data_IF_250553898926
#
_entry.id   IF_250553898926
#
_cell.length_a   1.000
_cell.length_b   1.000
_cell.length_c   1.000
_cell.angle_alpha   90.00
_cell.angle_beta   90.00
_cell.angle_gamma   90.00
#
_symmetry.space_group_name_H-M   'P 1'
#
loop_
_entity.id
_entity.type
_entity.pdbx_description
1 polymer ?
#
# COMPACT_ATOMS: atom_id res chain seq x y z
N UNK A 1 12.03 -9.41 25.23
CA UNK A 1 10.89 -10.62 25.69
C UNK A 1 11.28 -12.56 25.15
N UNK A 2 11.59 -13.46 25.98
CA UNK A 2 11.39 -14.77 25.16
C UNK A 2 10.43 -15.13 24.90
N UNK A 3 10.78 -15.50 23.13
CA UNK A 3 9.65 -16.05 22.67
C UNK A 3 9.08 -16.92 23.53
N UNK A 4 8.21 -17.36 23.76
CA UNK A 4 7.23 -18.24 24.26
C UNK A 4 6.61 -18.96 23.68
N UNK A 5 6.54 -19.76 23.00
CA UNK A 5 5.36 -20.60 22.15
C UNK A 5 3.99 -20.89 23.02
N UNK A 6 2.95 -21.02 22.40
CA UNK A 6 1.73 -21.59 23.29
C UNK A 6 0.88 -21.83 22.13
N UNK A 7 -0.18 -22.99 22.80
CA UNK A 7 -0.87 -23.46 21.78
C UNK A 7 -2.38 -22.98 21.89
N UNK A 8 -2.73 -23.03 21.11
CA UNK A 8 -4.15 -22.82 20.62
C UNK A 8 -5.20 -23.17 19.84
N UNK A 9 -6.33 -23.80 20.58
CA UNK A 9 -7.44 -23.98 19.35
C UNK A 9 -8.62 -23.67 18.84
N UNK A 10 -8.14 -24.63 17.56
CA UNK A 10 -8.59 -23.90 16.32
C UNK A 10 -9.25 -25.12 15.38
N UNK A 11 -10.66 -24.85 14.78
CA UNK A 11 -11.09 -26.18 14.23
C UNK A 11 -10.09 -26.75 12.86
N UNK A 12 -10.60 -27.69 13.06
CA UNK A 12 -8.94 -28.58 11.83
C UNK A 12 -9.69 -27.96 10.58
N UNK A 13 -10.83 -27.57 10.45
CA UNK A 13 -10.81 -27.20 8.69
C UNK A 13 -10.33 -25.70 8.62
N UNK A 14 -10.24 -25.08 9.12
CA UNK A 14 -9.97 -23.84 9.32
C UNK A 14 -8.41 -24.15 9.02
N UNK A 15 -7.73 -24.53 10.13
CA UNK A 15 -6.36 -24.75 10.00
C UNK A 15 -5.66 -25.48 8.27
N UNK A 16 -6.86 -26.52 7.70
CA UNK A 16 -6.25 -27.02 6.71
C UNK A 16 -6.26 -25.96 5.29
N UNK A 17 -7.31 -25.01 5.78
CA UNK A 17 -7.41 -24.08 5.06
C UNK A 17 -6.09 -23.09 4.61
N UNK A 18 -6.14 -22.77 6.37
CA UNK A 18 -4.89 -21.56 6.52
C UNK A 18 -3.56 -22.39 5.81
N UNK A 19 -3.22 -23.73 6.08
CA UNK A 19 -1.70 -24.21 5.33
C UNK A 19 -1.87 -24.04 4.03
N UNK A 20 -2.79 -24.85 2.90
CA UNK A 20 -3.24 -24.04 1.74
C UNK A 20 -2.74 -22.72 1.42
N UNK A 21 -3.02 -21.78 1.98
CA UNK A 21 -2.89 -20.52 2.09
C UNK A 21 -1.23 -20.00 1.84
N UNK A 22 -1.00 -20.56 3.17
CA UNK A 22 0.46 -20.11 3.18
C UNK A 22 1.62 -20.98 2.58
N UNK A 23 1.43 -21.75 2.49
CA UNK A 23 1.66 -22.88 1.16
C UNK A 23 1.66 -22.24 -0.01
N UNK A 24 0.55 -22.07 -0.62
CA UNK A 24 0.64 -21.21 -1.99
C UNK A 24 1.48 -19.56 -1.96
N UNK A 25 1.90 -19.33 -0.94
CA UNK A 25 2.53 -17.95 -0.44
C UNK A 25 3.69 -17.99 -0.17
N UNK A 26 4.43 -19.53 -0.15
CA UNK A 26 5.52 -19.74 0.04
C UNK A 26 6.52 -19.63 1.60
N UNK A 27 5.26 -19.48 2.18
CA UNK A 27 5.37 -19.58 3.88
C UNK A 27 4.75 -20.75 4.91
N UNK A 28 5.50 -20.57 6.22
CA UNK A 28 4.42 -21.64 6.78
C UNK A 28 3.68 -21.12 7.79
N UNK A 29 2.74 -22.11 8.17
CA UNK A 29 1.50 -22.05 8.99
C UNK A 29 1.55 -20.95 9.89
N UNK A 30 2.90 -21.31 10.51
CA UNK A 30 3.07 -20.34 12.02
C UNK A 30 3.90 -19.07 11.35
N UNK A 31 4.26 -19.00 10.34
CA UNK A 31 4.70 -17.74 9.96
C UNK A 31 3.61 -16.57 9.17
N UNK A 32 2.78 -17.24 8.62
CA UNK A 32 1.41 -16.61 8.21
C UNK A 32 0.67 -16.18 9.20
N UNK A 33 0.18 -16.97 10.41
CA UNK A 33 -0.73 -16.42 11.41
C UNK A 33 0.59 -15.37 12.23
N UNK A 34 1.73 -15.70 12.28
CA UNK A 34 1.98 -14.53 12.89
C UNK A 34 1.78 -13.63 12.55
N UNK A 35 2.36 -13.18 11.21
CA UNK A 35 2.29 -12.15 10.25
C UNK A 35 0.68 -11.58 10.39
N UNK A 36 -0.69 -12.55 10.22
CA UNK A 36 -2.10 -11.63 10.46
C UNK A 36 -2.83 -11.49 12.07
N UNK A 37 -1.94 -12.03 12.85
CA UNK A 37 -2.07 -11.20 13.81
C UNK A 37 -1.51 -10.37 14.01
N UNK A 38 0.46 -9.79 13.72
CA UNK A 38 0.65 -8.47 14.09
C UNK A 38 0.28 -7.42 13.13
N UNK A 39 -0.49 -7.99 12.21
CA UNK A 39 -1.49 -6.61 10.97
C UNK A 39 -2.38 -6.88 12.04
N UNK A 40 -2.91 -7.55 13.11
CA UNK A 40 -4.52 -7.18 13.37
C UNK A 40 -4.33 -6.38 14.20
N UNK A 41 -3.17 -6.67 15.43
CA UNK A 41 -2.73 -6.12 16.59
C UNK A 41 -2.27 -4.56 16.35
N UNK A 42 -2.07 -4.63 15.11
CA UNK A 42 -1.13 -3.10 14.69
C UNK A 42 -3.05 -2.02 14.54
N UNK A 43 -3.95 -2.73 13.85
CA UNK A 43 -5.18 -2.02 13.73
C UNK A 43 -5.86 -1.99 14.81
N UNK A 44 -6.02 -2.74 15.46
CA UNK A 44 -6.37 -2.29 16.70
C UNK A 44 -5.86 -1.22 18.14
N UNK A 45 -4.63 -1.73 17.68
CA UNK A 45 -3.91 -0.76 18.68
C UNK A 45 -4.20 1.08 18.28
N UNK A 46 -4.30 1.07 16.54
CA UNK A 46 -5.48 2.42 16.39
C UNK A 46 -6.71 2.52 16.68
N UNK A 47 -7.23 1.42 17.65
CA UNK A 47 -8.82 1.81 18.00
C UNK A 47 -9.94 1.15 17.03
N UNK A 48 -9.52 0.58 15.85
CA UNK A 48 -10.78 -0.07 15.26
C UNK A 48 -10.33 -1.76 15.10
N UNK A 49 -11.76 -2.34 15.31
CA UNK A 49 -12.00 -3.47 15.17
C UNK A 49 -11.24 -4.05 13.97
N UNK A 50 -10.38 -5.22 14.27
CA UNK A 50 -9.60 -6.00 12.90
C UNK A 50 -10.11 -6.58 12.32
N UNK A 51 -11.20 -7.59 12.53
CA UNK A 51 -12.12 -8.27 11.57
C UNK A 51 -12.67 -7.20 11.26
N UNK A 52 -13.73 -6.01 11.49
CA UNK A 52 -14.39 -4.77 10.23
C UNK A 52 -13.55 -4.28 9.23
N UNK A 53 -12.20 -4.49 9.89
CA UNK A 53 -11.19 -3.76 8.91
C UNK A 53 -10.59 -4.58 8.17
N UNK A 54 -10.52 -5.53 8.48
CA UNK A 54 -10.73 -7.31 7.38
C UNK A 54 -12.09 -7.27 6.46
N UNK A 55 -12.83 -6.97 7.04
CA UNK A 55 -14.30 -7.14 5.71
C UNK A 55 -14.56 -5.79 5.36
N UNK A 56 -14.26 -4.50 5.93
CA UNK A 56 -14.01 -3.38 5.02
C UNK A 56 -12.94 -3.56 3.81
N UNK A 57 -12.02 -3.93 3.81
CA UNK A 57 -10.70 -4.18 2.69
C UNK A 57 -10.97 -5.36 1.88
N UNK A 58 -12.14 -6.07 2.62
CA UNK A 58 -12.60 -6.96 1.15
C UNK A 58 -13.41 -6.20 0.43
N UNK A 59 -14.51 -5.37 0.55
CA UNK A 59 -15.22 -4.68 0.08
C UNK A 59 -14.49 -3.91 -1.01
N UNK A 60 -13.49 -3.14 -0.35
CA UNK A 60 -12.62 -2.31 -1.17
C UNK A 60 -11.80 -3.19 -2.38
N UNK A 61 -11.79 -4.30 -2.62
CA UNK A 61 -10.97 -4.88 -3.35
C UNK A 61 -11.81 -5.97 -4.58
N UNK A 62 -13.27 -6.49 -4.04
CA UNK A 62 -14.37 -5.89 -4.79
C UNK A 62 -14.62 -5.00 -5.79
N UNK A 63 -14.67 -3.50 -5.19
CA UNK A 63 -15.00 -2.32 -5.18
C UNK A 63 -13.94 -2.14 -7.02
N UNK A 64 -12.91 -2.34 -6.82
CA UNK A 64 -11.41 -2.34 -7.44
C UNK A 64 -11.53 -2.67 -8.86
N UNK A 65 -12.25 -4.24 -8.33
CA UNK A 65 -12.36 -5.05 -9.82
C UNK A 65 -13.72 -4.43 -10.67
N UNK A 66 -14.04 -3.58 -10.23
CA UNK A 66 -15.24 -2.86 -11.22
C UNK A 66 -15.07 -1.35 -11.32
N UNK A 67 -13.69 -1.28 -11.00
CA UNK A 67 -13.26 0.00 -11.52
C UNK A 67 -13.27 1.33 -10.65
N UNK A 68 -13.55 0.52 -9.14
CA UNK A 68 -13.39 2.00 -8.35
C UNK A 68 -11.95 2.12 -7.24
N UNK A 69 -11.45 3.64 -7.29
CA UNK A 69 -10.58 3.70 -6.59
C UNK A 69 -10.61 4.88 -5.54
N UNK A 70 -9.36 4.67 -4.38
CA UNK A 70 -9.73 5.64 -3.84
C UNK A 70 -8.72 7.10 -4.11
N UNK A 71 -9.70 8.15 -3.40
CA UNK A 71 -9.55 9.45 -4.31
C UNK A 71 -9.51 10.23 -3.30
N UNK A 72 -8.22 11.42 -3.07
CA UNK A 72 -8.11 12.37 -2.09
C UNK A 72 -9.15 13.59 -2.95
N UNK A 73 -10.59 13.30 -2.03
CA UNK A 73 -11.34 14.48 -2.88
C UNK A 73 -11.26 15.99 -3.64
N UNK A 74 -10.42 16.73 -2.36
CA UNK A 74 -9.82 17.50 -2.95
C UNK A 74 -8.75 17.92 -4.28
N UNK A 75 -8.50 16.88 -4.86
CA UNK A 75 -7.58 16.89 -5.85
C UNK A 75 -8.45 16.91 -7.30
N UNK A 76 -9.67 16.59 -7.14
CA UNK A 76 -10.84 16.73 -8.31
C UNK A 76 -11.11 17.99 -8.43
N UNK A 77 -10.94 18.61 -7.59
CA UNK A 77 -11.32 20.56 -7.67
C UNK A 77 -10.24 20.95 -8.53
N UNK A 78 -9.05 20.69 -8.07
CA UNK A 78 -7.49 20.64 -8.03
C UNK A 78 -7.73 21.02 -9.87
N UNK A 79 -6.85 22.02 -10.74
CA UNK A 79 -6.57 21.83 -11.87
C UNK A 79 -5.15 22.03 -12.63
N UNK A 80 -4.44 22.53 -11.47
CA UNK A 80 -2.96 22.76 -11.26
C UNK A 80 -2.27 21.38 -10.59
N UNK A 81 -1.83 20.69 -12.07
CA UNK A 81 -1.02 19.36 -11.58
C UNK A 81 0.72 20.18 -11.02
N UNK A 82 0.84 21.11 -10.57
CA UNK A 82 1.89 21.10 -9.96
C UNK A 82 1.41 21.30 -8.41
N UNK A 83 0.40 22.54 -8.08
CA UNK A 83 -0.20 22.01 -6.70
C UNK A 83 -0.66 20.35 -6.35
N UNK A 84 -1.27 19.64 -7.28
CA UNK A 84 -1.51 18.39 -6.54
C UNK A 84 -0.17 18.09 -6.56
N UNK A 85 0.92 17.86 -7.22
CA UNK A 85 2.11 17.35 -7.20
C UNK A 85 2.47 17.79 -5.69
N UNK A 86 2.87 18.94 -5.19
CA UNK A 86 3.12 19.58 -4.15
C UNK A 86 1.98 19.13 -2.87
N UNK A 87 0.78 18.90 -2.97
CA UNK A 87 0.32 18.79 -1.93
C UNK A 87 0.32 17.19 -1.73
N UNK A 88 0.52 15.78 -2.96
CA UNK A 88 1.15 14.92 -2.65
C UNK A 88 2.72 15.05 -1.66
N UNK A 89 3.74 16.00 -2.03
CA UNK A 89 4.89 16.00 -1.19
C UNK A 89 4.66 16.71 0.24
N UNK A 90 3.54 17.40 0.38
CA UNK A 90 2.93 17.72 1.90
C UNK A 90 2.53 16.01 2.48
N UNK A 91 1.72 15.32 1.79
CA UNK A 91 0.93 13.99 2.05
C UNK A 91 2.10 12.97 2.69
N UNK A 92 3.26 13.02 1.65
CA UNK A 92 4.61 11.61 1.58
C UNK A 92 5.56 12.11 2.96
N UNK A 93 5.58 13.31 3.10
CA UNK A 93 6.02 13.93 4.35
C UNK A 93 5.38 13.58 5.30
N UNK A 94 4.38 13.80 5.66
CA UNK A 94 3.46 13.48 6.76
C UNK A 94 3.69 11.89 6.64
N UNK A 95 3.32 11.31 6.18
CA UNK A 95 3.10 9.73 5.93
C UNK A 95 4.29 8.89 6.52
N UNK A 96 5.98 9.86 6.38
CA UNK A 96 6.88 9.26 6.93
C UNK A 96 7.50 9.61 8.14
N UNK A 97 7.02 11.08 8.55
CA UNK A 97 7.21 11.03 9.83
C UNK A 97 6.30 9.75 11.16
N UNK A 98 4.72 9.88 10.29
CA UNK A 98 3.67 8.82 10.92
C UNK A 98 4.45 7.05 11.04
N UNK A 99 5.53 6.89 10.33
CA UNK A 99 6.57 5.67 10.13
C UNK A 99 5.78 4.70 9.43
N UNK A 100 4.75 5.30 8.67
CA UNK A 100 3.92 4.30 7.85
C UNK A 100 4.98 4.02 6.60
N UNK A 101 4.98 2.93 5.91
CA UNK A 101 5.64 2.48 4.67
C UNK A 101 4.95 3.04 3.45
N UNK A 102 5.73 4.17 3.33
CA UNK A 102 5.18 5.29 1.71
C UNK A 102 4.86 3.94 0.77
N UNK A 103 6.21 3.11 0.11
CA UNK A 103 5.76 2.26 -0.64
C UNK A 103 5.12 1.62 -0.81
N UNK A 104 4.23 1.07 0.28
CA UNK A 104 3.15 0.33 0.17
C UNK A 104 1.81 0.89 0.20
N UNK A 105 2.38 2.48 0.36
CA UNK A 105 1.03 3.12 0.05
C UNK A 105 0.82 3.83 -1.43
N UNK A 106 1.76 4.23 -2.18
CA UNK A 106 2.00 4.14 -3.43
C UNK A 106 1.79 3.17 -3.72
N UNK A 107 2.09 2.00 -3.97
CA UNK A 107 1.80 0.91 -4.51
C UNK A 107 0.12 0.69 -5.05
N UNK A 108 -0.27 0.98 -3.42
CA UNK A 108 -2.04 0.81 -3.21
C UNK A 108 -2.46 1.77 -4.16
N UNK A 109 -2.22 3.21 -3.87
CA UNK A 109 -2.69 4.24 -4.46
C UNK A 109 -2.49 3.65 -6.04
N UNK A 110 -1.36 3.50 -6.37
CA UNK A 110 -0.96 2.85 -8.40
C UNK A 110 -1.68 2.23 -8.55
N UNK A 111 -1.74 1.21 -7.83
CA UNK A 111 -2.62 -0.22 -7.92
C UNK A 111 -4.10 0.26 -8.46
N UNK A 112 -4.51 0.43 -7.06
CA UNK A 112 -6.01 0.46 -7.43
C UNK A 112 -6.65 1.99 -8.20
N UNK A 113 -5.74 2.83 -8.67
CA UNK A 113 -6.50 4.00 -9.50
C UNK A 113 -5.86 3.63 -11.02
N UNK A 114 -5.12 2.21 -11.57
CA UNK A 114 -4.62 1.94 -12.64
C UNK A 114 -3.83 2.78 -12.91
N UNK A 115 -2.78 3.56 -12.39
CA UNK A 115 -1.75 4.37 -12.91
C UNK A 115 -0.35 3.86 -12.33
N UNK A 116 -0.25 2.68 -11.71
CA UNK A 116 1.01 1.89 -11.46
C UNK A 116 0.99 0.72 -11.71
N UNK A 117 1.96 -0.37 -12.22
CA UNK A 117 2.69 -1.34 -12.11
C UNK A 117 3.64 -1.48 -10.91
N UNK A 118 3.35 -2.66 -10.49
CA UNK A 118 4.79 -3.26 -9.45
C UNK A 118 5.44 -3.52 -10.20
N UNK A 119 6.77 -3.45 -9.96
CA UNK A 119 7.68 -4.04 -10.70
C UNK A 119 9.22 -4.11 -9.46
N UNK A 120 9.03 -5.65 -9.22
CA UNK A 120 10.46 -5.94 -7.84
C UNK A 120 10.14 -4.97 -6.56
N UNK A 121 11.04 -4.50 -6.17
CA UNK A 121 10.58 -3.36 -5.30
C UNK A 121 10.56 -1.73 -5.63
N UNK A 122 10.13 -1.83 -7.26
CA UNK A 122 10.00 -0.32 -7.64
C UNK A 122 8.53 -0.73 -8.31
N UNK A 123 7.89 0.61 -8.13
CA UNK A 123 6.84 1.29 -9.14
C UNK A 123 6.77 2.05 -10.15
N UNK A 124 6.22 1.63 -11.25
CA UNK A 124 6.31 2.12 -12.65
C UNK A 124 4.97 3.15 -12.97
N UNK A 125 4.95 4.46 -12.94
CA UNK A 125 4.00 5.37 -13.09
C UNK A 125 3.59 5.42 -14.89
N UNK A 126 2.89 4.98 -15.11
CA UNK A 126 2.34 5.15 -16.73
C UNK A 126 1.53 6.32 -17.36
N UNK A 127 2.39 6.82 -18.19
CA UNK A 127 1.45 8.10 -18.69
C UNK A 127 -0.33 7.61 -19.10
N UNK A 128 -1.12 9.01 -18.04
CA UNK A 128 -2.11 8.87 -18.31
C UNK A 128 -3.24 9.60 -19.20
N UNK A 129 -4.60 9.35 -20.38
CA UNK A 129 -5.35 10.06 -20.98
C UNK A 129 -6.46 10.81 -20.09
N UNK A 130 -7.02 10.05 -19.27
CA UNK A 130 -7.74 10.56 -18.18
C UNK A 130 -7.61 11.23 -17.44
N UNK A 131 -8.42 12.92 -17.13
CA UNK A 131 -7.54 13.67 -16.35
C UNK A 131 -7.59 13.62 -14.82
N UNK A 132 -8.51 12.76 -14.37
CA UNK A 132 -8.81 11.84 -12.77
C UNK A 132 -7.47 11.66 -12.96
N UNK A 133 -7.37 9.99 -13.52
CA UNK A 133 -6.11 9.36 -13.68
C UNK A 133 -4.43 10.29 -13.73
N UNK A 134 -4.42 11.25 -14.49
CA UNK A 134 -3.69 12.29 -14.69
C UNK A 134 -3.19 12.80 -13.35
N UNK A 135 -4.52 13.41 -12.60
CA UNK A 135 -4.45 14.23 -11.50
C UNK A 135 -3.54 13.03 -10.18
N UNK A 136 -4.30 11.49 -10.28
CA UNK A 136 -3.22 10.68 -9.40
C UNK A 136 -2.05 10.22 -9.63
N UNK A 137 -1.69 10.41 -11.05
CA UNK A 137 -0.41 10.35 -11.26
C UNK A 137 0.85 11.21 -10.85
N UNK A 138 -0.31 12.68 -10.57
CA UNK A 138 1.26 13.97 -10.21
C UNK A 138 1.13 13.73 -8.20
N UNK A 139 -0.19 12.94 -8.01
CA UNK A 139 -0.04 13.10 -6.13
C UNK A 139 0.37 11.77 -5.84
N UNK A 140 0.67 10.83 -6.59
CA UNK A 140 1.42 10.28 -6.37
C UNK A 140 2.92 10.10 -6.24
N UNK A 141 3.59 10.91 -7.60
CA UNK A 141 4.55 11.45 -7.92
C UNK A 141 5.39 12.38 -6.49
N UNK A 142 4.30 13.43 -6.02
CA UNK A 142 4.37 13.99 -5.06
C UNK A 142 4.39 13.28 -3.91
N UNK A 143 3.75 12.48 -3.70
CA UNK A 143 3.91 11.72 -2.49
C UNK A 143 5.08 11.10 -2.36
N UNK A 144 5.85 9.97 -2.89
CA UNK A 144 6.90 9.41 -3.10
C UNK A 144 8.07 10.52 -2.93
N UNK A 145 8.80 11.34 -3.11
CA UNK A 145 9.36 12.99 -3.65
C UNK A 145 9.28 12.96 -1.96
N UNK A 146 7.83 13.38 -1.72
CA UNK A 146 7.98 14.12 0.22
C UNK A 146 8.01 12.95 1.13
N UNK A 147 8.10 11.80 0.73
CA UNK A 147 8.50 10.31 1.17
C UNK A 147 9.63 9.85 1.09
N UNK A 148 10.71 11.02 0.62
CA UNK A 148 12.25 10.35 0.64
C UNK A 148 12.73 9.28 -0.34
N UNK A 149 11.37 9.12 -1.34
CA UNK A 149 11.91 7.60 -2.14
C UNK A 149 12.62 8.46 -3.77
N UNK A 150 13.42 7.18 -4.07
CA UNK A 150 14.17 7.62 -5.34
C UNK A 150 13.03 7.73 -6.30
N UNK A 151 13.59 8.94 -7.23
CA UNK A 151 12.51 8.79 -8.43
C UNK A 151 13.26 9.37 -9.48
N UNK A 152 13.05 8.15 -10.78
CA UNK A 152 13.48 8.36 -11.79
C UNK A 152 12.64 8.17 -13.44
N UNK A 153 12.79 9.46 -14.21
CA UNK A 153 12.22 9.24 -15.32
C UNK A 153 13.09 9.13 -16.43
N UNK A 154 11.83 8.16 -17.22
CA UNK A 154 12.31 7.48 -18.45
C UNK A 154 11.15 7.77 -19.62
N UNK A 155 11.42 8.62 -20.77
CA UNK A 155 10.76 9.29 -21.39
C UNK A 155 9.09 9.41 -20.58
N UNK A 156 7.79 9.11 -20.80
CA UNK A 156 6.65 9.60 -20.66
C UNK A 156 6.84 8.53 -18.92
N UNK A 157 7.39 8.03 -18.01
CA UNK A 157 7.43 6.67 -17.51
C UNK A 157 8.17 7.53 -16.21
N UNK A 158 7.93 7.07 -15.19
CA UNK A 158 8.23 7.66 -13.87
C UNK A 158 8.71 6.27 -13.20
N UNK A 159 9.32 6.14 -12.81
CA UNK A 159 9.80 4.90 -11.37
C UNK A 159 9.96 5.60 -10.28
N UNK A 160 9.54 5.08 -9.54
CA UNK A 160 10.10 4.84 -8.07
C UNK A 160 9.98 3.78 -7.13
N UNK A 161 11.38 3.86 -6.59
CA UNK A 161 12.56 3.22 -5.77
C UNK A 161 12.62 3.50 -4.57
N UNK A 162 12.64 2.77 -3.71
CA UNK A 162 13.52 2.25 -2.21
C UNK A 162 14.16 3.33 -2.22
N UNK A 163 14.40 4.41 -1.08
CA UNK A 163 16.00 4.93 -1.31
C UNK A 163 17.18 3.84 -0.72
N UNK A 164 18.29 4.02 -1.66
CA UNK A 164 19.45 3.51 -1.32
C UNK A 164 19.95 3.41 0.04
N UNK A 165 20.20 2.15 0.27
CA UNK A 165 20.65 1.98 1.90
C UNK A 165 22.10 2.07 1.71
N UNK A 166 22.60 3.33 2.30
CA UNK A 166 23.63 3.43 2.48
C UNK A 166 24.83 2.24 3.36
N UNK A 167 25.08 1.67 2.81
CA UNK A 167 26.01 0.46 3.79
C UNK A 167 26.44 1.36 4.35
N UNK A 168 26.37 1.40 5.85
CA UNK A 168 27.40 2.71 6.60
C UNK A 168 27.88 1.21 7.38
#
# INVERSE_FOLDING_TARGET
MRKSRKTIGIDAEYIEALKEVARKRGTSISGYMRQLIDEALKIESMGYYAPRALMERWVELVLSKVGFAYMHVDILELEDLEEIERRGEILGSTIAELGVDSMKIIELLGLSSGVGISQGSSIILLPQSSRVKTKMFHLIKGLAKGSGLVISSSGSLVIISPPRKTII
#
